data_IF_124043024901
#
_entry.id   IF_124043024901
#
_cell.length_a   1.000
_cell.length_b   1.000
_cell.length_c   1.000
_cell.angle_alpha   90.00
_cell.angle_beta   90.00
_cell.angle_gamma   90.00
#
_symmetry.space_group_name_H-M   'P 1'
#
loop_
_entity.id
_entity.type
_entity.pdbx_description
1 polymer ?
#
# COMPACT_ATOMS: atom_id res chain seq x y z
N UNK A 1 -1.24 43.54 -16.51
CA UNK A 1 0.20 44.52 -17.24
C UNK A 1 -0.31 45.68 -16.85
N UNK A 2 0.26 46.66 -16.16
CA UNK A 2 -0.34 48.10 -16.28
C UNK A 2 0.83 48.96 -17.41
N UNK A 3 0.60 49.76 -18.39
CA UNK A 3 1.04 50.40 -18.76
C UNK A 3 0.87 52.24 -19.16
N UNK A 4 1.89 52.64 -18.91
CA UNK A 4 1.96 54.05 -18.91
C UNK A 4 1.35 54.50 -20.07
N UNK A 5 0.10 55.25 -20.42
CA UNK A 5 0.26 55.96 -21.55
C UNK A 5 1.22 57.52 -21.58
N UNK A 6 1.74 57.83 -22.51
CA UNK A 6 2.22 59.08 -22.63
C UNK A 6 1.81 60.00 -23.88
N UNK A 7 1.99 61.05 -24.05
CA UNK A 7 1.98 62.09 -24.95
C UNK A 7 2.88 61.88 -26.01
N UNK A 8 2.76 62.70 -26.90
CA UNK A 8 4.01 62.95 -28.30
C UNK A 8 5.07 63.60 -27.42
N UNK A 9 5.28 64.31 -26.22
CA UNK A 9 6.39 64.55 -26.36
C UNK A 9 6.87 63.74 -24.96
N UNK A 10 6.60 62.57 -24.66
CA UNK A 10 6.93 61.32 -23.90
C UNK A 10 6.36 61.55 -22.19
N UNK A 11 5.66 62.44 -21.57
CA UNK A 11 4.70 62.39 -20.64
C UNK A 11 3.98 62.00 -19.95
N UNK A 12 3.72 61.66 -18.79
CA UNK A 12 2.96 60.23 -18.52
C UNK A 12 1.64 60.96 -17.89
N UNK A 13 0.66 60.71 -19.24
CA UNK A 13 -0.83 61.29 -18.64
C UNK A 13 -1.68 60.18 -18.35
N UNK A 14 -1.24 58.83 -18.10
CA UNK A 14 -2.02 58.01 -17.36
C UNK A 14 -1.25 56.65 -17.77
N UNK A 15 -2.46 55.63 -16.95
CA UNK A 15 -2.00 54.41 -17.17
C UNK A 15 -3.20 53.49 -17.35
N UNK A 16 -2.99 52.44 -18.43
CA UNK A 16 -4.08 51.45 -19.28
C UNK A 16 -3.71 50.16 -17.90
N UNK A 17 -4.70 49.58 -17.43
CA UNK A 17 -4.60 48.35 -16.96
C UNK A 17 -5.69 47.41 -17.49
N UNK A 18 -5.46 46.23 -17.89
CA UNK A 18 -5.86 45.10 -18.71
C UNK A 18 -5.99 43.99 -17.41
N UNK A 19 -7.09 43.86 -16.82
CA UNK A 19 -7.29 42.35 -16.07
C UNK A 19 -8.00 41.81 -16.95
N UNK A 20 -7.67 40.42 -16.74
CA UNK A 20 -8.15 39.14 -17.11
C UNK A 20 -8.70 38.45 -16.14
N UNK A 21 -9.99 37.79 -15.66
CA UNK A 21 -10.37 37.01 -14.85
C UNK A 21 -9.59 35.86 -15.16
N UNK A 22 -8.85 35.39 -14.16
CA UNK A 22 -8.13 33.56 -14.33
C UNK A 22 -8.57 32.73 -13.33
N UNK A 23 -9.67 33.05 -12.68
CA UNK A 23 -10.38 32.46 -11.52
C UNK A 23 -10.36 30.91 -12.09
N UNK A 24 -10.75 30.71 -13.05
CA UNK A 24 -10.89 29.03 -13.43
C UNK A 24 -10.25 28.43 -14.18
N UNK A 25 -9.33 29.34 -14.45
CA UNK A 25 -8.35 28.78 -15.36
C UNK A 25 -7.30 28.03 -14.23
N UNK A 26 -7.15 29.00 -13.04
CA UNK A 26 -6.28 28.58 -11.71
C UNK A 26 -7.33 27.65 -10.92
N UNK A 27 -8.09 27.39 -10.97
CA UNK A 27 -8.84 26.31 -10.54
C UNK A 27 -8.79 25.06 -10.92
N UNK A 28 -8.90 25.35 -11.82
CA UNK A 28 -8.23 23.91 -13.03
C UNK A 28 -7.30 23.52 -13.32
N UNK A 29 -6.45 24.01 -13.34
CA UNK A 29 -4.77 24.24 -12.97
C UNK A 29 -4.49 22.97 -11.36
N UNK A 30 -5.27 24.09 -10.69
CA UNK A 30 -5.27 23.24 -8.92
C UNK A 30 -5.75 21.62 -8.72
N UNK A 31 -6.38 21.51 -9.89
CA UNK A 31 -7.56 20.38 -9.61
C UNK A 31 -6.96 19.27 -10.27
N UNK A 32 -6.14 19.84 -11.71
CA UNK A 32 -5.47 18.69 -12.40
C UNK A 32 -4.20 18.46 -11.69
N UNK A 33 -3.44 19.54 -11.24
CA UNK A 33 -2.38 19.27 -9.96
C UNK A 33 -2.56 18.09 -9.14
N UNK A 34 -3.90 18.39 -8.14
CA UNK A 34 -4.06 17.35 -7.13
C UNK A 34 -4.45 15.78 -8.02
N UNK A 35 -5.12 15.95 -9.35
CA UNK A 35 -5.74 14.46 -9.83
C UNK A 35 -4.52 13.82 -9.60
N UNK A 36 -3.74 14.33 -10.58
CA UNK A 36 -1.89 13.55 -11.11
C UNK A 36 -1.65 13.09 -10.16
N UNK A 37 -1.22 14.27 -8.67
CA UNK A 37 -1.01 13.20 -7.72
C UNK A 37 -1.37 12.30 -6.45
N UNK A 38 -2.67 12.60 -7.02
CA UNK A 38 -3.76 11.43 -6.40
C UNK A 38 -3.10 10.09 -7.39
N UNK A 39 -3.47 10.10 -8.92
CA UNK A 39 -2.79 9.25 -9.74
C UNK A 39 -1.82 8.37 -9.69
N UNK A 40 -0.37 9.34 -9.34
CA UNK A 40 0.83 9.08 -9.28
C UNK A 40 1.27 8.65 -7.97
N UNK A 41 0.05 8.60 -6.81
CA UNK A 41 0.02 8.02 -5.44
C UNK A 41 -0.07 6.35 -5.56
N UNK A 42 -1.72 6.09 -6.33
CA UNK A 42 -2.64 5.02 -6.54
C UNK A 42 -1.31 4.23 -7.56
N UNK A 43 -0.54 4.50 -8.47
CA UNK A 43 -0.10 3.70 -9.12
C UNK A 43 1.24 3.14 -8.21
N UNK A 44 1.59 4.03 -7.62
CA UNK A 44 2.97 3.52 -6.52
C UNK A 44 2.44 2.42 -5.71
N UNK A 45 1.22 2.68 -5.69
CA UNK A 45 0.91 1.63 -4.39
C UNK A 45 0.09 0.28 -5.14
N UNK A 46 -0.22 0.34 -6.72
CA UNK A 46 -0.61 -0.43 -7.47
C UNK A 46 0.41 -1.46 -7.86
N UNK A 47 1.82 -0.71 -8.37
CA UNK A 47 3.31 -1.31 -8.35
C UNK A 47 3.60 -2.22 -6.83
N UNK A 48 3.61 -1.51 -5.84
CA UNK A 48 3.78 -2.49 -4.77
C UNK A 48 2.62 -3.47 -4.44
N UNK A 49 1.96 -3.37 -4.58
CA UNK A 49 1.22 -4.52 -4.61
C UNK A 49 1.28 -5.77 -5.62
N UNK A 50 1.66 -5.07 -6.63
CA UNK A 50 1.98 -6.83 -7.81
C UNK A 50 3.21 -6.70 -7.47
N UNK A 51 4.28 -6.24 -7.09
CA UNK A 51 6.06 -6.66 -6.49
C UNK A 51 5.75 -7.79 -5.25
N UNK A 52 4.62 -6.75 -4.61
CA UNK A 52 4.67 -7.75 -3.08
C UNK A 52 3.90 -9.35 -3.54
N UNK A 53 2.75 -9.12 -4.05
CA UNK A 53 2.26 -10.45 -4.42
C UNK A 53 2.79 -11.42 -5.24
N UNK A 54 4.17 -11.00 -5.98
CA UNK A 54 4.75 -12.07 -6.96
C UNK A 54 5.69 -12.58 -5.66
N UNK A 55 6.48 -11.52 -5.16
CA UNK A 55 7.45 -12.34 -3.58
C UNK A 55 6.90 -12.95 -3.29
N UNK A 56 5.64 -12.80 -2.65
CA UNK A 56 4.97 -13.63 -1.58
C UNK A 56 4.55 -14.52 -1.61
N UNK A 57 4.08 -14.72 -3.04
CA UNK A 57 3.96 -16.47 -3.87
C UNK A 57 5.04 -17.16 -3.41
N UNK A 58 6.48 -16.53 -4.46
CA UNK A 58 7.91 -17.20 -4.71
C UNK A 58 8.28 -17.69 -3.44
N UNK A 59 8.23 -16.53 -1.96
CA UNK A 59 8.25 -17.52 -0.66
C UNK A 59 7.58 -18.40 -0.06
N UNK A 60 6.04 -18.30 -0.28
CA UNK A 60 5.49 -19.63 -0.59
C UNK A 60 5.39 -21.03 -1.06
N UNK A 61 5.94 -20.65 -1.95
CA UNK A 61 6.29 -21.99 -2.45
C UNK A 61 7.83 -22.65 -2.01
N UNK A 62 8.47 -21.85 -1.68
CA UNK A 62 9.94 -22.19 -1.00
C UNK A 62 9.34 -22.68 -0.18
N UNK A 63 8.76 -21.90 1.39
CA UNK A 63 8.42 -22.59 2.54
C UNK A 63 7.49 -23.62 2.46
N UNK A 64 6.83 -24.08 1.45
CA UNK A 64 6.06 -25.15 1.30
C UNK A 64 7.00 -26.22 0.98
N UNK A 65 7.53 -26.32 -0.04
CA UNK A 65 9.15 -27.13 -0.57
C UNK A 65 9.63 -27.62 0.62
N UNK A 66 10.13 -26.52 1.56
CA UNK A 66 11.22 -26.88 2.31
C UNK A 66 10.19 -27.53 4.00
N UNK A 67 9.04 -27.31 3.95
CA UNK A 67 8.18 -28.04 5.05
C UNK A 67 7.97 -29.26 4.82
N UNK A 68 7.60 -29.63 3.18
CA UNK A 68 7.60 -30.75 2.69
C UNK A 68 8.73 -31.81 3.28
N UNK A 69 9.86 -31.38 3.00
CA UNK A 69 11.19 -31.39 3.40
C UNK A 69 11.30 -32.07 4.72
N UNK A 70 11.01 -31.58 5.49
CA UNK A 70 11.36 -31.42 6.83
C UNK A 70 10.15 -32.57 7.15
N UNK A 71 8.88 -32.63 7.04
CA UNK A 71 7.57 -33.73 7.40
C UNK A 71 8.22 -34.92 7.33
N UNK A 72 9.04 -34.84 5.47
CA UNK A 72 9.52 -36.36 5.00
C UNK A 72 10.78 -36.73 5.99
N UNK A 73 11.39 -36.11 6.40
CA UNK A 73 12.99 -35.95 7.35
C UNK A 73 12.17 -36.14 9.10
N UNK A 74 11.38 -36.26 9.38
CA UNK A 74 10.99 -35.99 10.74
C UNK A 74 10.59 -37.50 10.96
N UNK A 75 9.73 -38.49 9.68
CA UNK A 75 9.21 -39.78 9.18
C UNK A 75 10.33 -40.64 9.63
N UNK A 76 11.75 -39.81 8.90
CA UNK A 76 13.01 -40.98 8.48
C UNK A 76 13.92 -40.94 9.73
N UNK A 77 14.19 -39.91 10.36
CA UNK A 77 14.93 -39.79 11.93
C UNK A 77 14.62 -40.98 12.70
N UNK A 78 15.59 -41.29 13.46
CA UNK A 78 15.43 -42.49 14.16
C UNK A 78 14.91 -41.35 15.28
N UNK A 79 14.54 -42.04 16.52
CA UNK A 79 14.10 -41.58 17.52
C UNK A 79 15.44 -40.58 18.73
N UNK A 80 15.78 -40.38 18.21
CA UNK A 80 17.23 -38.84 18.32
C UNK A 80 16.32 -37.53 18.90
N UNK A 81 15.75 -37.44 20.17
CA UNK A 81 15.24 -36.31 20.31
C UNK A 81 16.09 -34.88 20.69
N UNK A 82 17.15 -34.90 19.91
CA UNK A 82 17.60 -33.85 19.61
C UNK A 82 18.04 -33.00 18.28
N UNK A 83 17.36 -34.58 17.37
CA UNK A 83 17.40 -34.43 16.03
C UNK A 83 16.04 -33.99 15.57
N UNK A 84 15.25 -34.49 16.32
CA UNK A 84 13.38 -33.95 16.64
C UNK A 84 13.30 -32.43 16.70
N UNK A 85 14.21 -32.33 18.14
CA UNK A 85 14.18 -30.80 18.11
C UNK A 85 14.23 -30.14 17.01
N UNK A 86 15.81 -30.03 16.76
CA UNK A 86 15.97 -29.11 15.06
C UNK A 86 14.97 -29.22 14.03
N UNK A 87 14.62 -30.21 13.98
CA UNK A 87 12.92 -30.19 12.72
C UNK A 87 12.33 -29.53 13.49
N UNK A 88 11.68 -29.26 14.70
CA UNK A 88 10.52 -28.74 14.74
C UNK A 88 10.94 -27.43 15.22
N UNK A 89 12.42 -26.69 15.66
CA UNK A 89 12.63 -25.69 15.47
C UNK A 89 12.55 -24.99 14.27
N UNK A 90 12.99 -25.98 13.26
CA UNK A 90 12.96 -25.63 11.67
C UNK A 90 11.46 -25.16 10.81
N UNK A 91 10.51 -25.98 11.48
CA UNK A 91 9.04 -26.07 11.00
C UNK A 91 7.89 -24.92 11.80
N UNK A 92 8.62 -24.35 13.14
CA UNK A 92 8.66 -23.51 13.49
C UNK A 92 8.66 -21.61 12.70
N UNK A 93 10.26 -21.86 12.28
CA UNK A 93 10.82 -21.17 11.36
C UNK A 93 10.09 -20.97 10.53
N UNK A 94 9.37 -21.89 9.76
CA UNK A 94 8.48 -21.72 8.62
C UNK A 94 7.27 -21.48 8.47
N UNK A 95 6.72 -21.42 9.95
CA UNK A 95 5.17 -20.98 10.35
C UNK A 95 5.15 -19.90 10.46
N UNK A 96 6.81 -19.01 11.57
CA UNK A 96 6.54 -17.35 10.96
C UNK A 96 6.76 -17.14 10.26
N UNK A 97 7.50 -17.71 8.91
CA UNK A 97 7.64 -17.48 7.71
C UNK A 97 6.61 -16.79 6.74
N UNK A 98 5.69 -18.22 7.14
CA UNK A 98 3.94 -18.12 6.15
C UNK A 98 3.47 -16.88 6.72
N UNK A 99 3.23 -16.61 7.85
CA UNK A 99 2.73 -15.71 8.34
C UNK A 99 2.63 -14.26 8.00
N UNK A 100 4.48 -14.05 8.12
CA UNK A 100 4.69 -12.75 7.48
C UNK A 100 4.40 -12.71 6.15
N UNK A 101 4.88 -13.46 5.20
CA UNK A 101 4.12 -13.65 4.06
C UNK A 101 2.69 -13.54 4.13
N UNK A 102 2.10 -13.81 4.35
CA UNK A 102 0.72 -13.65 4.55
C UNK A 102 -0.05 -11.92 5.09
N UNK A 103 0.59 -11.68 6.04
CA UNK A 103 0.41 -9.95 6.39
C UNK A 103 0.98 -9.35 5.10
N UNK A 104 2.25 -9.43 4.83
CA UNK A 104 2.21 -8.47 3.40
C UNK A 104 1.80 -8.76 2.40
N UNK A 105 1.07 -10.12 2.30
CA UNK A 105 0.24 -10.37 1.05
C UNK A 105 -1.54 -9.46 1.42
N UNK A 106 -1.60 -9.42 2.17
CA UNK A 106 -3.07 -8.98 3.04
C UNK A 106 -2.70 -7.10 2.99
N UNK A 107 -1.70 -7.01 2.92
CA UNK A 107 -1.01 -5.50 3.08
C UNK A 107 -1.24 -5.16 1.65
N UNK A 108 -0.43 -6.16 0.61
CA UNK A 108 -0.61 -5.93 -1.05
C UNK A 108 -1.86 -6.19 -1.50
N UNK A 109 -2.93 -6.69 -1.22
CA UNK A 109 -4.10 -6.65 -1.65
C UNK A 109 -4.59 -5.49 -1.17
N UNK A 110 -5.18 -4.29 -2.22
CA UNK A 110 -6.53 -3.85 -2.05
C UNK A 110 -7.52 -4.78 -1.63
N UNK A 111 -7.97 -5.19 -0.85
CA UNK A 111 -9.34 -5.67 -0.23
C UNK A 111 -9.78 -4.74 -0.95
N UNK A 112 -10.90 -4.17 -1.74
CA UNK A 112 -11.70 -3.49 -1.38
C UNK A 112 -13.05 -4.18 -0.21
N UNK A 113 -12.73 -2.54 1.02
CA UNK A 113 -13.07 -2.39 1.92
C UNK A 113 -14.44 -2.51 1.14
N UNK A 114 -15.47 -3.47 1.96
CA UNK A 114 -17.02 -3.30 1.55
C UNK A 114 -17.67 -3.06 2.53
N UNK A 115 -17.28 -1.19 2.95
CA UNK A 115 -17.97 -0.93 4.03
C UNK A 115 -19.44 -0.92 4.14
N UNK A 116 -19.86 -2.16 4.92
CA UNK A 116 -21.12 -2.14 5.28
C UNK A 116 -21.81 -1.51 6.81
N UNK A 117 -22.85 -1.34 6.50
CA UNK A 117 -23.41 -0.74 7.97
C UNK A 117 -23.05 -1.87 9.46
N UNK A 118 -22.27 -1.90 10.12
CA UNK A 118 -22.49 -2.74 11.14
C UNK A 118 -22.21 -2.25 12.58
N UNK A 119 -23.11 -3.58 13.18
CA UNK A 119 -23.17 -3.23 14.77
C UNK A 119 -22.25 -3.39 15.26
N UNK A 120 -21.10 -2.38 15.98
CA UNK A 120 -19.70 -2.55 16.95
C UNK A 120 -20.11 -2.53 17.85
N UNK A 121 -21.31 -3.19 18.28
CA UNK A 121 -21.35 -3.92 19.81
C UNK A 121 -21.55 -5.51 19.90
N UNK A 122 -22.15 -6.12 18.88
CA UNK A 122 -22.22 -7.29 18.19
C UNK A 122 -20.47 -7.59 17.58
N UNK A 123 -19.87 -6.84 16.98
CA UNK A 123 -18.54 -6.97 16.24
C UNK A 123 -17.70 -7.30 17.73
N UNK A 124 -17.68 -6.34 18.89
CA UNK A 124 -16.85 -6.54 19.66
C UNK A 124 -17.29 -7.80 20.62
N UNK A 125 -18.68 -7.80 20.60
CA UNK A 125 -18.49 -9.00 21.73
C UNK A 125 -18.04 -10.49 21.11
N UNK A 126 -17.84 -10.59 19.91
CA UNK A 126 -17.44 -11.77 18.58
C UNK A 126 -15.80 -11.92 18.85
N UNK A 127 -15.47 -11.17 18.85
CA UNK A 127 -13.77 -10.60 19.23
C UNK A 127 -13.87 -11.01 20.64
N UNK A 128 -14.11 -10.92 21.21
CA UNK A 128 -13.92 -11.74 23.30
C UNK A 128 -13.60 -13.02 23.05
N UNK A 129 -14.32 -13.77 22.35
CA UNK A 129 -14.01 -15.24 22.15
C UNK A 129 -12.76 -15.70 21.53
N UNK A 130 -12.11 -14.91 20.60
CA UNK A 130 -10.74 -15.14 19.87
C UNK A 130 -9.63 -14.65 21.04
N UNK A 131 -9.98 -13.78 22.17
CA UNK A 131 -8.90 -13.26 23.08
C UNK A 131 -8.79 -13.64 24.75
N UNK A 132 -9.71 -14.83 24.56
CA UNK A 132 -9.53 -16.04 25.45
C UNK A 132 -9.20 -17.56 25.26
#
# INVERSE_FOLDING_TARGET
MIDAIRDERGEIIGYAKVTRDITERKEAEAALAQANEELMQSQKLEAIGRLTGGVAHDFNNLLMAISGSLELLRKRVPSDERLLRLVDNAMQGIQRGATLTQRMLAFARRQELRPGVVDVARLVDGMTDMLQ
#
